data_IF_448343769540
#
_entry.id   IF_448343769540
#
_cell.length_a   1.000
_cell.length_b   1.000
_cell.length_c   1.000
_cell.angle_alpha   90.00
_cell.angle_beta   90.00
_cell.angle_gamma   90.00
#
_symmetry.space_group_name_H-M   'P 1'
#
loop_
_entity.id
_entity.type
_entity.pdbx_description
1 polymer ?
#
# COMPACT_ATOMS: atom_id res chain seq x y z
N UNK A 1 3.23 -2.90 -19.52
CA UNK A 1 2.46 -2.50 -20.80
C UNK A 1 1.16 -1.79 -20.29
N UNK A 2 0.73 -2.35 -18.69
CA UNK A 2 -0.54 -1.85 -18.13
C UNK A 2 -0.70 -0.30 -18.02
N UNK A 3 0.47 0.38 -17.46
CA UNK A 3 0.96 1.78 -17.56
C UNK A 3 0.30 2.69 -18.57
N UNK A 4 0.35 1.85 -19.91
CA UNK A 4 -0.28 2.95 -20.94
C UNK A 4 -1.40 3.42 -21.03
N UNK A 5 -2.57 2.56 -20.54
CA UNK A 5 -3.51 2.48 -20.80
C UNK A 5 -4.49 3.04 -19.89
N UNK A 6 -3.82 3.82 -18.99
CA UNK A 6 -4.41 4.45 -18.18
C UNK A 6 -4.25 5.87 -18.00
N UNK A 7 -3.39 6.85 -19.04
CA UNK A 7 -3.06 7.62 -19.12
C UNK A 7 -4.06 8.94 -19.64
N UNK A 8 -5.15 8.52 -20.61
CA UNK A 8 -6.12 9.61 -21.43
C UNK A 8 -7.34 9.18 -20.49
N UNK A 9 -7.75 8.01 -19.90
CA UNK A 9 -9.37 8.27 -18.98
C UNK A 9 -8.73 8.94 -17.72
N UNK A 10 -7.48 9.11 -16.98
CA UNK A 10 -7.41 9.70 -16.46
C UNK A 10 -7.41 11.14 -16.07
N UNK A 11 -6.75 11.65 -17.39
CA UNK A 11 -6.70 13.10 -17.97
C UNK A 11 -8.47 13.37 -18.21
N UNK A 12 -8.90 12.59 -18.45
CA UNK A 12 -10.32 13.28 -18.92
C UNK A 12 -11.12 13.28 -17.35
N UNK A 13 -11.38 12.39 -16.79
CA UNK A 13 -11.65 12.34 -15.86
C UNK A 13 -11.35 13.70 -14.78
N UNK A 14 -9.93 14.03 -14.13
CA UNK A 14 -9.28 14.87 -13.93
C UNK A 14 -9.85 16.67 -14.65
N UNK A 15 -10.37 16.34 -15.71
CA UNK A 15 -10.56 17.72 -16.41
C UNK A 15 -12.05 18.16 -16.56
N UNK A 16 -12.36 16.81 -15.81
CA UNK A 16 -14.19 17.11 -15.30
C UNK A 16 -14.37 17.59 -14.30
N UNK A 17 -13.54 17.48 -13.28
CA UNK A 17 -13.81 17.24 -12.16
C UNK A 17 -12.37 18.74 -11.39
N UNK A 18 -12.35 18.88 -12.54
CA UNK A 18 -11.07 20.35 -12.68
C UNK A 18 -9.67 20.12 -11.60
N UNK A 19 -9.27 19.05 -11.95
CA UNK A 19 -7.78 18.60 -11.04
C UNK A 19 -6.95 18.54 -11.95
N UNK A 20 -5.73 19.93 -11.75
CA UNK A 20 -4.60 20.08 -12.60
C UNK A 20 -3.88 18.99 -12.33
N UNK A 21 -3.80 18.42 -11.21
CA UNK A 21 -2.84 17.73 -10.88
C UNK A 21 -2.57 16.41 -11.33
N UNK A 22 -4.22 15.41 -11.35
CA UNK A 22 -4.14 14.40 -11.82
C UNK A 22 -4.04 14.15 -13.38
N UNK A 23 -4.49 15.80 -13.77
CA UNK A 23 -4.24 15.63 -15.29
C UNK A 23 -2.96 16.12 -15.84
N UNK A 24 -2.45 16.72 -15.13
CA UNK A 24 -0.49 16.60 -15.55
C UNK A 24 0.05 15.13 -14.63
N UNK A 25 -0.21 14.62 -13.93
CA UNK A 25 0.33 12.87 -13.60
C UNK A 25 -0.15 12.15 -14.49
N UNK A 26 -1.45 12.02 -15.36
CA UNK A 26 -1.89 11.84 -16.84
C UNK A 26 -0.64 11.94 -18.19
N UNK A 27 -0.76 13.43 -18.01
CA UNK A 27 0.10 13.45 -19.22
C UNK A 27 1.72 13.17 -18.78
N UNK A 28 2.34 12.94 -17.61
CA UNK A 28 3.65 12.23 -17.37
C UNK A 28 3.73 11.34 -17.78
N UNK A 29 2.47 10.15 -18.38
CA UNK A 29 2.86 9.15 -19.20
C UNK A 29 2.69 8.90 -20.64
N UNK A 30 2.97 10.80 -21.10
CA UNK A 30 2.81 9.82 -22.23
C UNK A 30 4.35 9.52 -22.74
N UNK A 31 4.38 8.87 -23.79
CA UNK A 31 5.51 7.54 -24.21
C UNK A 31 5.85 9.26 -25.14
N UNK A 32 7.40 9.76 -25.39
CA UNK A 32 7.53 10.44 -26.72
C UNK A 32 7.88 9.59 -27.54
N UNK A 33 6.59 10.47 -28.82
CA UNK A 33 7.02 9.84 -30.61
C UNK A 33 6.24 8.64 -30.52
N UNK A 34 5.17 8.70 -29.62
CA UNK A 34 4.18 7.40 -29.74
C UNK A 34 2.89 8.06 -29.63
N UNK A 35 2.32 7.41 -30.89
CA UNK A 35 0.47 8.05 -31.33
C UNK A 35 -0.03 8.48 -29.47
N UNK A 36 -0.89 9.43 -29.65
CA UNK A 36 -1.82 10.04 -28.21
C UNK A 36 -2.78 9.07 -27.39
N UNK A 37 -3.25 8.19 -29.00
CA UNK A 37 -4.04 6.56 -28.48
C UNK A 37 -3.62 5.65 -29.42
N UNK A 38 -3.97 4.77 -29.19
CA UNK A 38 -4.39 3.46 -30.18
C UNK A 38 -5.08 2.32 -29.48
N UNK A 39 -5.57 1.39 -30.54
CA UNK A 39 -6.27 0.50 -30.64
C UNK A 39 -6.18 -0.55 -29.71
N UNK A 40 -5.15 -0.69 -28.95
CA UNK A 40 -4.98 -1.58 -28.15
C UNK A 40 -5.68 -1.36 -26.64
N UNK A 41 -6.10 0.01 -26.86
CA UNK A 41 -7.20 1.04 -25.66
C UNK A 41 -8.54 0.64 -26.59
N UNK A 42 -8.78 -0.57 -27.36
CA UNK A 42 -9.96 -0.76 -27.62
C UNK A 42 -10.99 0.86 -28.45
N UNK A 43 -11.80 0.42 -29.39
CA UNK A 43 -12.47 1.61 -30.05
C UNK A 43 -12.87 2.80 -29.59
N UNK A 44 -13.77 2.82 -28.52
CA UNK A 44 -14.24 3.71 -28.08
C UNK A 44 -13.25 4.69 -27.41
N UNK A 45 -12.14 4.00 -26.91
CA UNK A 45 -10.66 5.09 -26.37
C UNK A 45 -10.20 5.82 -27.55
N UNK A 46 -9.81 4.76 -28.40
CA UNK A 46 -9.29 5.61 -29.70
C UNK A 46 -10.06 6.45 -30.34
N UNK A 47 -11.36 6.54 -30.70
CA UNK A 47 -12.06 7.51 -30.81
C UNK A 47 -11.99 8.97 -30.31
N UNK A 48 -12.27 8.53 -29.01
CA UNK A 48 -12.21 10.02 -28.18
C UNK A 48 -10.43 10.36 -27.88
N UNK A 49 -9.76 9.72 -27.96
CA UNK A 49 -8.34 9.65 -27.61
C UNK A 49 -7.78 10.90 -29.12
N UNK A 50 -8.30 10.62 -30.40
CA UNK A 50 -7.88 10.92 -31.32
C UNK A 50 -8.83 12.30 -31.64
N UNK A 51 -10.17 12.86 -31.31
CA UNK A 51 -10.97 13.64 -31.15
C UNK A 51 -10.61 14.73 -30.45
N UNK A 52 -9.39 14.48 -29.20
CA UNK A 52 -8.94 15.54 -28.05
C UNK A 52 -7.67 16.72 -28.76
N UNK A 53 -7.84 17.34 -29.22
CA UNK A 53 -6.86 17.79 -29.92
C UNK A 53 -5.26 18.52 -29.07
N UNK A 54 -6.45 18.64 -27.81
CA UNK A 54 -5.38 18.63 -26.35
C UNK A 54 -4.74 17.95 -26.30
N UNK A 55 -5.25 16.46 -25.84
CA UNK A 55 -4.22 15.41 -25.31
C UNK A 55 -3.30 14.84 -26.41
N UNK A 56 -4.02 14.91 -27.93
CA UNK A 56 -3.31 15.11 -29.24
C UNK A 56 -1.35 15.78 -28.81
N UNK A 57 -2.03 17.09 -28.73
CA UNK A 57 -0.94 18.08 -28.34
C UNK A 57 0.32 18.18 -26.97
N UNK A 58 -0.38 17.32 -26.51
CA UNK A 58 0.09 17.02 -24.88
C UNK A 58 1.46 16.23 -24.93
N UNK A 59 2.48 17.30 -24.32
CA UNK A 59 3.83 16.47 -24.23
C UNK A 59 3.51 15.81 -22.65
N UNK A 60 4.97 15.26 -22.70
CA UNK A 60 5.28 14.31 -21.28
C UNK A 60 5.73 15.55 -20.69
N UNK A 61 4.78 15.73 -19.26
CA UNK A 61 5.64 16.13 -18.11
C UNK A 61 6.06 15.28 -16.95
N UNK A 62 6.69 16.24 -16.02
CA UNK A 62 6.77 15.63 -14.56
C UNK A 62 5.72 15.20 -13.76
N UNK A 63 5.43 14.16 -13.47
CA UNK A 63 4.56 13.62 -12.23
C UNK A 63 4.38 14.60 -11.36
N UNK A 64 3.36 15.41 -10.63
CA UNK A 64 3.38 16.46 -9.74
C UNK A 64 3.73 15.82 -8.46
N UNK A 65 3.69 14.47 -8.45
CA UNK A 65 3.86 13.58 -6.97
C UNK A 65 3.74 14.69 -5.87
N UNK A 66 2.60 15.12 -5.48
CA UNK A 66 1.97 15.81 -4.37
C UNK A 66 2.23 15.28 -3.34
N UNK A 67 2.74 16.24 -2.17
CA UNK A 67 3.29 15.41 -0.60
C UNK A 67 2.16 14.45 -0.14
N UNK A 68 0.95 14.96 -0.09
CA UNK A 68 0.11 14.19 0.76
C UNK A 68 -1.55 14.33 -0.30
N UNK A 69 -2.44 13.17 -0.53
CA UNK A 69 -3.69 13.09 -1.24
C UNK A 69 -3.99 12.24 -0.09
N UNK A 70 -5.20 12.66 -0.13
CA UNK A 70 -6.70 11.79 0.27
C UNK A 70 -7.65 12.19 -0.05
N UNK A 71 -8.20 10.73 -0.37
CA UNK A 71 -9.21 10.02 -1.30
C UNK A 71 -10.53 9.43 -0.78
N UNK A 72 -10.66 10.56 0.08
CA UNK A 72 -12.19 10.19 0.85
C UNK A 72 -13.22 9.04 0.92
N UNK A 73 -13.28 9.11 -0.93
CA UNK A 73 -14.19 7.86 -0.89
C UNK A 73 -13.90 6.41 -0.95
N UNK A 74 -12.80 5.74 -0.47
CA UNK A 74 -11.77 5.16 -0.40
C UNK A 74 -11.10 4.95 0.50
N UNK A 75 -11.33 6.15 1.34
CA UNK A 75 -10.39 6.35 2.47
C UNK A 75 -8.79 6.03 2.15
N UNK A 76 -8.14 6.35 1.43
CA UNK A 76 -7.44 6.64 0.70
C UNK A 76 -6.52 7.48 0.98
N UNK A 77 -5.33 7.62 2.55
CA UNK A 77 -4.24 8.23 2.45
C UNK A 77 -2.98 8.11 1.69
N UNK A 78 -2.05 8.68 1.16
CA UNK A 78 -1.20 8.81 0.12
C UNK A 78 -0.10 9.86 1.14
N UNK A 79 1.00 10.16 1.80
CA UNK A 79 2.06 11.15 2.21
C UNK A 79 3.49 10.60 1.78
N UNK A 80 3.78 11.52 1.07
CA UNK A 80 5.28 11.61 0.68
C UNK A 80 6.26 12.50 1.88
N UNK A 81 7.38 12.11 1.79
CA UNK A 81 8.52 13.05 2.50
C UNK A 81 8.71 14.69 1.94
N UNK A 82 8.76 14.27 0.86
CA UNK A 82 8.86 15.56 -0.02
C UNK A 82 7.87 15.79 -1.58
N UNK A 83 6.90 16.81 -1.59
CA UNK A 83 6.77 17.48 -2.75
C UNK A 83 7.91 16.62 -4.06
N UNK A 84 6.75 16.58 -5.01
CA UNK A 84 7.63 16.77 -6.31
C UNK A 84 8.76 15.59 -6.90
N UNK A 85 9.06 14.85 -5.64
CA UNK A 85 9.98 13.49 -5.94
C UNK A 85 9.26 12.25 -5.33
N UNK A 86 9.83 11.58 -5.60
CA UNK A 86 9.74 9.94 -5.29
C UNK A 86 10.97 9.49 -3.85
N UNK A 87 11.90 10.49 -4.04
CA UNK A 87 12.95 10.05 -2.83
C UNK A 87 12.28 10.35 -1.51
N UNK A 88 13.01 9.70 -0.88
CA UNK A 88 13.03 9.43 0.71
C UNK A 88 11.32 8.54 1.07
N UNK A 89 10.95 8.43 2.05
CA UNK A 89 9.56 7.53 2.58
C UNK A 89 8.35 8.10 1.72
N UNK A 90 7.55 6.82 1.56
CA UNK A 90 6.21 7.24 1.35
C UNK A 90 5.48 6.29 1.74
N UNK A 91 4.38 6.71 2.36
CA UNK A 91 3.35 6.03 3.07
C UNK A 91 1.72 5.58 2.37
N UNK A 92 1.34 4.85 1.81
CA UNK A 92 0.26 4.59 1.46
C UNK A 92 -1.09 3.92 2.44
N UNK A 93 -2.14 4.24 3.36
CA UNK A 93 -3.29 3.60 4.17
C UNK A 93 -4.32 3.67 4.06
N UNK A 94 -5.20 2.69 4.02
CA UNK A 94 -6.64 2.29 3.66
C UNK A 94 -7.60 2.10 4.72
N UNK A 95 -8.50 2.73 4.56
CA UNK A 95 -9.45 2.61 5.32
C UNK A 95 -10.88 1.49 4.54
N UNK A 96 -11.67 2.24 4.27
CA UNK A 96 -12.81 1.66 3.55
C UNK A 96 -13.14 0.32 4.12
N UNK A 97 -13.97 -0.55 3.22
CA UNK A 97 -14.53 -1.56 3.60
C UNK A 97 -14.02 -2.42 2.64
N UNK A 98 -14.24 -3.80 3.27
CA UNK A 98 -14.21 -5.19 2.03
C UNK A 98 -14.65 -5.59 1.03
N UNK A 99 -16.23 -4.11 0.64
CA UNK A 99 -16.85 -4.46 -0.37
C UNK A 99 -16.46 -3.38 -1.52
N UNK A 100 -15.22 -2.91 -1.80
CA UNK A 100 -15.06 -2.33 -2.72
C UNK A 100 -14.96 -2.75 -4.51
N UNK A 101 -14.82 -1.67 -5.20
CA UNK A 101 -14.75 -2.44 -6.47
C UNK A 101 -13.48 -3.02 -6.67
N UNK A 102 -13.47 -4.39 -7.49
CA UNK A 102 -12.56 -5.40 -7.31
C UNK A 102 -11.19 -5.11 -6.18
N UNK A 103 -11.83 -5.85 -4.89
CA UNK A 103 -11.08 -5.43 -3.58
C UNK A 103 -10.82 -6.59 -3.18
N UNK A 104 -9.65 -6.43 -1.98
CA UNK A 104 -9.35 -7.57 -1.10
C UNK A 104 -9.23 -7.40 0.13
N UNK A 105 -9.56 -7.96 0.84
CA UNK A 105 -9.46 -7.94 2.32
C UNK A 105 -8.74 -7.31 3.32
N UNK A 106 -8.78 -6.09 3.23
CA UNK A 106 -7.49 -5.32 3.31
C UNK A 106 -7.60 -4.18 4.03
N UNK A 107 -8.94 -3.50 4.99
CA UNK A 107 -9.07 -2.45 5.73
C UNK A 107 -8.42 -1.98 6.81
N UNK A 108 -7.72 -0.98 6.58
CA UNK A 108 -6.40 -1.05 7.95
C UNK A 108 -4.94 -1.43 6.85
N UNK A 109 -4.89 -1.91 5.81
CA UNK A 109 -3.77 -2.01 5.27
C UNK A 109 -2.43 -0.84 4.94
N UNK A 110 -1.87 -0.75 4.84
CA UNK A 110 -0.41 0.23 4.47
C UNK A 110 0.70 -0.61 3.39
N UNK A 111 0.95 0.32 3.06
CA UNK A 111 2.39 0.32 2.06
C UNK A 111 3.14 1.21 2.30
N UNK A 112 4.54 0.99 2.18
CA UNK A 112 5.83 2.00 3.00
C UNK A 112 6.22 1.31 1.60
N UNK A 113 7.06 2.85 0.38
CA UNK A 113 7.91 2.53 -0.21
C UNK A 113 8.98 3.35 -0.06
N UNK A 114 10.32 3.73 -0.33
CA UNK A 114 11.18 4.05 -0.32
C UNK A 114 12.05 4.46 -1.83
N UNK A 115 12.21 6.01 -2.03
CA UNK A 115 12.75 6.18 -3.19
C UNK A 115 11.66 5.65 -4.73
N UNK A 116 10.44 5.78 -4.28
CA UNK A 116 9.61 5.32 -5.12
C UNK A 116 9.39 3.56 -5.24
N UNK A 117 10.22 2.90 -4.12
CA UNK A 117 9.99 1.22 -4.56
C UNK A 117 9.38 1.12 -3.27
N UNK A 118 8.21 0.22 -3.40
CA UNK A 118 7.54 -0.42 -2.01
C UNK A 118 8.56 -1.40 -1.79
N UNK A 119 8.53 -1.22 -0.23
CA UNK A 119 9.67 -2.30 0.62
C UNK A 119 8.36 -3.26 1.47
N UNK A 120 7.18 -2.56 1.76
CA UNK A 120 5.88 -3.12 2.73
C UNK A 120 4.97 -3.01 2.06
N UNK A 121 4.35 -4.41 1.24
CA UNK A 121 3.93 -4.25 0.25
C UNK A 121 2.29 -4.62 -0.05
N UNK A 122 1.05 -4.33 -0.85
CA UNK A 122 0.67 -5.37 -0.86
C UNK A 122 1.23 -6.31 -2.13
N UNK A 123 0.65 -7.71 -2.12
CA UNK A 123 0.58 -8.40 -3.32
C UNK A 123 0.25 -7.88 -4.54
N UNK A 124 -1.06 -7.10 -4.55
CA UNK A 124 -1.29 -6.76 -5.58
C UNK A 124 -2.26 -8.25 -6.25
N UNK A 125 -2.85 -8.12 -7.46
CA UNK A 125 -3.45 -8.86 -8.00
C UNK A 125 -2.97 -9.97 -8.66
N UNK A 126 -2.99 -11.35 -8.88
CA UNK A 126 -2.58 -12.33 -9.38
C UNK A 126 -3.11 -12.31 -10.96
N UNK A 127 -2.78 -13.35 -11.70
CA UNK A 127 -3.39 -13.86 -12.92
C UNK A 127 -4.91 -13.87 -13.05
N UNK A 128 -5.96 -13.50 -13.96
CA UNK A 128 -6.95 -13.85 -13.90
C UNK A 128 -7.13 -14.94 -14.18
N UNK A 129 -8.04 -15.77 -13.40
CA UNK A 129 -8.44 -16.93 -14.13
C UNK A 129 -9.85 -17.27 -13.62
N UNK A 130 -10.98 -18.47 -14.18
CA UNK A 130 -12.09 -18.30 -13.85
C UNK A 130 -12.60 -18.25 -12.18
N UNK A 131 -11.47 -18.64 -11.35
CA UNK A 131 -11.64 -18.22 -9.90
C UNK A 131 -12.10 -16.96 -9.72
N UNK A 132 -11.38 -15.85 -9.97
CA UNK A 132 -11.69 -14.75 -9.69
C UNK A 132 -12.69 -14.17 -9.91
N UNK A 133 -13.47 -14.13 -10.63
CA UNK A 133 -14.95 -14.00 -11.00
C UNK A 133 -15.93 -15.19 -10.82
N UNK A 134 -15.52 -15.83 -9.57
CA UNK A 134 -16.11 -16.82 -9.10
C UNK A 134 -15.83 -16.51 -7.64
N UNK A 135 -17.70 -17.53 -7.08
CA UNK A 135 -18.02 -17.39 -5.61
C UNK A 135 -16.42 -17.76 -4.39
N UNK A 136 -15.46 -18.31 -5.41
CA UNK A 136 -14.29 -18.53 -4.42
C UNK A 136 -13.04 -17.87 -4.61
N UNK A 137 -13.39 -16.21 -4.81
CA UNK A 137 -12.67 -15.58 -5.30
C UNK A 137 -11.54 -15.19 -4.00
N UNK A 138 -12.50 -15.32 -2.98
CA UNK A 138 -11.66 -15.08 -1.98
C UNK A 138 -10.96 -16.18 -0.70
N UNK A 139 -10.62 -17.54 -1.82
CA UNK A 139 -9.85 -18.52 -1.67
C UNK A 139 -8.30 -18.20 -2.05
N UNK A 140 -8.45 -17.14 -2.75
CA UNK A 140 -7.64 -16.64 -3.75
C UNK A 140 -6.65 -15.97 -2.35
N UNK A 141 -5.28 -16.34 -2.33
CA UNK A 141 -4.48 -15.90 -1.26
C UNK A 141 -4.15 -14.60 -1.18
N UNK A 142 -3.78 -13.57 -2.20
CA UNK A 142 -4.00 -12.32 -2.41
C UNK A 142 -5.05 -11.76 -2.14
N UNK A 143 -6.39 -12.39 -2.10
CA UNK A 143 -7.61 -11.42 -1.32
C UNK A 143 -7.42 -11.63 0.17
N UNK A 144 -6.95 -12.97 0.97
CA UNK A 144 -7.32 -12.76 2.40
C UNK A 144 -6.89 -12.07 3.16
N UNK A 145 -7.08 -11.50 4.07
CA UNK A 145 -6.44 -10.66 5.30
C UNK A 145 -5.25 -10.99 5.75
N UNK A 146 -4.72 -12.30 6.04
CA UNK A 146 -4.11 -13.21 6.45
C UNK A 146 -2.70 -12.41 5.46
N UNK A 147 -2.83 -11.59 4.26
CA UNK A 147 -1.70 -11.54 3.15
C UNK A 147 -1.88 -10.37 3.38
N UNK A 148 -2.59 -9.45 3.90
CA UNK A 148 -2.25 -8.04 3.72
C UNK A 148 -1.46 -7.63 5.24
N UNK A 149 -1.06 -6.04 5.03
CA UNK A 149 -0.25 -5.26 6.50
C UNK A 149 -1.40 -5.22 7.19
N UNK A 150 -2.56 -6.46 7.83
CA UNK A 150 -3.14 -5.82 9.11
C UNK A 150 -3.50 -6.86 10.33
N UNK A 151 -3.89 -6.75 11.26
CA UNK A 151 -3.69 -8.17 12.30
C UNK A 151 -4.36 -9.19 11.76
N UNK A 152 -4.41 -9.92 12.58
CA UNK A 152 -5.22 -11.57 12.67
C UNK A 152 -5.98 -11.52 14.16
N UNK A 153 -6.91 -11.82 14.57
CA UNK A 153 -7.40 -11.20 16.01
C UNK A 153 -8.34 -12.69 16.42
N UNK A 154 -7.80 -13.43 17.09
CA UNK A 154 -8.13 -14.52 17.77
C UNK A 154 -7.92 -15.73 16.67
N UNK A 155 -7.22 -15.51 15.91
CA UNK A 155 -7.16 -16.55 14.67
C UNK A 155 -8.37 -16.16 13.01
N UNK A 156 -8.74 -14.92 13.81
CA UNK A 156 -10.30 -14.64 12.91
C UNK A 156 -9.33 -13.41 11.63
N UNK A 157 -9.67 -13.78 10.43
CA UNK A 157 -9.19 -13.12 9.41
C UNK A 157 -10.48 -11.74 8.92
N UNK A 158 -10.44 -11.18 7.92
CA UNK A 158 -11.33 -10.06 7.51
C UNK A 158 -12.30 -10.47 6.57
N UNK A 159 -13.76 -10.68 6.77
CA UNK A 159 -14.50 -11.20 5.96
C UNK A 159 -14.26 -10.27 4.59
N UNK A 160 -15.43 -10.99 3.14
CA UNK A 160 -15.43 -10.27 2.29
C UNK A 160 -17.20 -9.13 2.61
N UNK A 161 -16.86 -7.59 1.85
CA UNK A 161 -18.52 -7.40 1.84
C UNK A 161 -18.03 -5.80 2.40
N UNK A 162 -19.36 -5.20 2.21
CA UNK A 162 -18.96 -3.80 2.30
C UNK A 162 -19.40 -3.46 3.92
N UNK A 163 -19.82 -4.58 4.91
CA UNK A 163 -20.45 -4.49 5.81
C UNK A 163 -18.85 -4.71 7.19
N UNK A 164 -18.04 -5.11 6.52
CA UNK A 164 -16.57 -5.40 7.21
C UNK A 164 -16.16 -4.23 6.50
N UNK A 165 -15.82 -3.18 7.39
CA UNK A 165 -15.38 -1.42 7.27
C UNK A 165 -14.50 -0.73 7.98
N UNK A 166 -13.60 0.05 8.01
CA UNK A 166 -13.40 0.75 9.25
C UNK A 166 -14.59 1.79 9.74
N UNK A 167 -14.09 2.34 11.03
CA UNK A 167 -15.34 3.60 11.22
C UNK A 167 -13.92 4.30 12.00
N UNK A 168 -14.56 5.53 12.03
CA UNK A 168 -14.02 6.78 13.00
C UNK A 168 -12.60 6.66 12.29
N UNK A 169 -12.45 7.04 10.65
CA UNK A 169 -11.51 7.60 9.92
C UNK A 169 -11.36 8.76 10.37
N UNK A 170 -9.95 9.06 10.55
CA UNK A 170 -9.30 10.53 10.51
C UNK A 170 -8.40 10.39 10.05
N UNK A 171 -7.73 11.73 8.83
CA UNK A 171 -6.64 12.00 8.65
C UNK A 171 -6.31 13.51 9.07
N UNK A 172 -5.03 13.76 9.78
CA UNK A 172 -4.49 14.71 9.96
C UNK A 172 -3.29 14.96 8.90
N UNK A 173 -3.18 16.47 8.25
CA UNK A 173 -1.91 16.61 7.10
C UNK A 173 -1.07 17.90 7.83
N UNK A 174 -0.45 18.10 8.09
CA UNK A 174 0.44 18.80 9.02
C UNK A 174 2.09 18.80 8.16
N UNK A 175 2.95 19.88 8.29
CA UNK A 175 4.26 20.22 7.14
C UNK A 175 5.07 19.07 8.04
N UNK A 176 5.25 18.85 9.26
CA UNK A 176 6.42 18.13 9.94
C UNK A 176 5.54 16.65 9.87
N UNK A 177 4.71 16.02 10.06
CA UNK A 177 4.10 14.75 9.78
C UNK A 177 2.27 14.93 9.00
N UNK A 178 2.40 13.55 8.37
CA UNK A 178 0.81 12.73 8.06
C UNK A 178 0.33 12.02 8.43
N UNK A 179 -1.27 11.65 8.94
CA UNK A 179 -1.60 10.64 9.86
C UNK A 179 -2.58 10.51 9.12
N UNK A 180 -2.90 9.03 9.67
CA UNK A 180 -4.47 8.14 9.32
C UNK A 180 -4.58 8.08 10.47
N UNK A 181 -5.63 7.64 11.05
CA UNK A 181 -5.97 7.05 12.34
C UNK A 181 -7.70 5.75 11.95
N UNK A 182 -7.97 5.05 12.23
CA UNK A 182 -8.90 4.14 12.10
C UNK A 182 -9.37 3.09 13.36
N UNK A 183 -10.47 2.86 13.55
CA UNK A 183 -11.31 2.25 14.30
C UNK A 183 -11.39 0.29 13.04
N UNK A 184 -10.90 -0.61 13.45
CA UNK A 184 -10.74 -1.59 12.63
C UNK A 184 -12.05 -2.83 12.87
N UNK A 185 -12.16 -2.80 14.20
CA UNK A 185 -13.13 -3.99 15.24
C UNK A 185 -14.31 -4.24 13.86
N UNK A 186 -15.23 -3.30 13.24
CA UNK A 186 -15.80 -3.52 12.50
C UNK A 186 -15.52 -4.41 11.15
N UNK A 187 -14.54 -3.83 10.72
CA UNK A 187 -13.68 -5.21 9.65
C UNK A 187 -13.69 -6.22 9.87
N UNK A 188 -13.37 -6.69 11.26
CA UNK A 188 -13.73 -8.37 11.87
C UNK A 188 -15.07 -8.76 12.31
N UNK A 189 -15.16 -10.49 12.05
CA UNK A 189 -16.28 -11.38 12.89
C UNK A 189 -16.22 -10.71 14.02
N UNK A 190 -18.18 -10.24 14.49
CA UNK A 190 -18.36 -10.31 15.31
C UNK A 190 -17.83 -10.87 16.90
N UNK A 191 -17.77 -10.24 17.56
CA UNK A 191 -16.63 -11.15 18.52
C UNK A 191 -15.52 -11.32 18.94
N UNK A 192 -14.82 -11.64 17.03
CA UNK A 192 -13.02 -11.26 16.83
C UNK A 192 -12.48 -10.25 17.52
N UNK A 193 -12.99 -9.11 17.63
CA UNK A 193 -12.10 -7.86 18.38
C UNK A 193 -13.40 -6.97 19.45
N UNK A 194 -12.73 -6.33 20.23
CA UNK A 194 -13.40 -5.40 20.88
C UNK A 194 -13.63 -4.01 20.19
N UNK A 195 -12.05 -3.19 20.56
CA UNK A 195 -11.93 -2.12 19.25
C UNK A 195 -10.40 -2.54 19.59
N UNK A 196 -10.24 -2.00 18.03
CA UNK A 196 -8.71 -2.14 17.53
C UNK A 196 -8.32 -1.01 17.16
N UNK A 197 -7.70 0.20 17.25
CA UNK A 197 -7.90 1.21 16.85
C UNK A 197 -6.27 1.25 16.38
N UNK A 198 -5.66 2.00 14.78
CA UNK A 198 -4.86 1.89 14.05
C UNK A 198 -4.47 3.24 13.75
N UNK A 199 -3.04 3.96 14.13
CA UNK A 199 -2.60 4.98 13.52
C UNK A 199 -1.57 4.94 12.78
N UNK A 200 -1.39 4.98 11.90
CA UNK A 200 -0.14 5.29 10.62
C UNK A 200 0.05 7.28 10.50
N UNK A 201 1.44 7.24 10.85
CA UNK A 201 2.19 8.54 10.66
C UNK A 201 3.45 8.13 10.12
N UNK A 202 3.78 9.44 9.05
CA UNK A 202 4.84 9.41 8.26
C UNK A 202 4.99 11.11 8.65
N UNK A 203 6.42 10.75 10.14
CA UNK A 203 7.20 12.07 10.44
C UNK A 203 8.18 11.52 9.71
N UNK A 204 8.12 13.02 9.33
CA UNK A 204 9.32 14.21 7.88
C UNK A 204 10.21 14.62 8.70
N UNK A 205 10.27 14.65 9.86
CA UNK A 205 10.95 15.40 10.81
C UNK A 205 11.94 14.20 11.57
N UNK A 206 11.44 13.18 11.28
CA UNK A 206 12.07 11.80 12.37
C UNK A 206 12.95 11.18 11.05
N UNK A 207 12.34 11.50 10.06
CA UNK A 207 12.21 10.47 8.51
C UNK A 207 11.98 9.17 9.52
N UNK A 208 10.70 8.82 9.34
CA UNK A 208 10.44 7.59 9.64
C UNK A 208 8.96 7.36 9.52
N UNK A 209 8.24 6.32 8.88
CA UNK A 209 6.82 5.89 9.58
C UNK A 209 6.51 4.83 10.67
N UNK A 210 5.93 5.24 11.22
CA UNK A 210 5.00 4.78 12.50
C UNK A 210 3.89 4.33 13.01
N UNK A 211 3.25 2.98 12.79
CA UNK A 211 2.31 1.60 12.63
C UNK A 211 2.29 1.42 13.70
N UNK A 212 1.07 2.28 14.59
CA UNK A 212 0.76 2.01 16.06
C UNK A 212 -0.90 1.50 16.18
N UNK A 213 -1.08 0.30 16.61
CA UNK A 213 -1.94 -0.47 17.14
C UNK A 213 -2.61 -0.85 18.12
N UNK A 214 -3.49 -0.03 19.01
CA UNK A 214 -4.33 -0.05 20.41
C UNK A 214 -5.38 -0.94 20.26
N UNK A 215 -5.93 -2.04 21.45
CA UNK A 215 -6.55 -2.68 21.22
C UNK A 215 -7.28 -2.60 23.21
N UNK A 216 -8.44 -3.07 23.23
CA UNK A 216 -8.94 -3.47 24.50
C UNK A 216 -9.00 -4.66 25.22
N UNK A 217 -8.70 -5.89 24.17
CA UNK A 217 -8.52 -7.06 24.57
C UNK A 217 -7.31 -7.76 24.73
N UNK A 218 -6.72 -8.51 25.42
CA UNK A 218 -5.10 -8.85 25.73
C UNK A 218 -5.23 -10.54 25.00
N UNK A 219 -6.24 -11.07 24.60
CA UNK A 219 -5.79 -12.43 24.12
C UNK A 219 -5.12 -12.44 22.35
N UNK A 220 -5.22 -13.96 21.98
CA UNK A 220 -4.22 -14.03 21.02
C UNK A 220 -4.33 -12.90 19.70
N UNK A 221 -3.25 -12.23 19.27
CA UNK A 221 -3.76 -11.88 18.02
C UNK A 221 -1.89 -11.36 17.36
N UNK A 222 -2.19 -11.05 16.13
CA UNK A 222 -0.62 -10.93 15.46
C UNK A 222 -0.56 -9.79 14.27
N UNK A 223 0.34 -9.21 14.40
CA UNK A 223 0.26 -8.14 13.17
C UNK A 223 1.06 -8.45 12.06
N UNK A 224 0.88 -8.34 10.89
CA UNK A 224 1.05 -9.16 9.48
C UNK A 224 1.53 -7.84 8.73
N UNK A 225 3.36 -8.02 8.15
CA UNK A 225 3.76 -7.33 7.22
C UNK A 225 4.12 -8.06 6.27
N UNK A 226 3.58 -8.06 4.84
CA UNK A 226 4.25 -8.51 3.78
C UNK A 226 4.99 -7.79 3.40
N UNK A 227 6.50 -7.79 2.65
CA UNK A 227 7.04 -7.68 2.58
C UNK A 227 8.07 -7.86 1.27
N UNK A 228 8.50 -6.99 0.71
CA UNK A 228 9.35 -7.45 -1.16
C UNK A 228 10.80 -7.02 -0.55
N UNK A 229 11.76 -8.16 -1.06
CA UNK A 229 13.17 -7.89 -1.16
C UNK A 229 13.93 -8.67 -0.32
N UNK A 230 15.04 -8.88 -0.03
CA UNK A 230 16.20 -9.56 0.99
C UNK A 230 15.85 -9.43 2.17
N UNK A 231 15.00 -10.16 3.40
CA UNK A 231 14.24 -9.68 4.63
C UNK A 231 15.42 -10.95 5.83
N UNK A 232 15.89 -9.63 6.79
CA UNK A 232 16.82 -10.64 7.76
C UNK A 232 16.19 -10.02 8.93
N UNK A 233 16.10 -11.42 10.52
CA UNK A 233 15.38 -10.75 11.10
C UNK A 233 17.18 -10.16 11.84
N UNK A 234 16.54 -9.19 12.72
CA UNK A 234 17.91 -8.15 13.47
C UNK A 234 17.68 -8.16 15.20
N UNK A 235 17.23 -8.90 15.97
CA UNK A 235 16.55 -8.83 17.14
C UNK A 235 15.28 -8.73 17.16
N UNK A 236 14.80 -7.28 17.99
CA UNK A 236 13.63 -6.91 17.58
C UNK A 236 13.20 -5.78 16.53
N UNK A 237 13.99 -6.40 15.06
CA UNK A 237 13.60 -6.02 14.08
C UNK A 237 14.17 -6.38 12.78
N UNK A 238 13.97 -6.29 11.70
CA UNK A 238 13.82 -6.91 10.71
C UNK A 238 14.97 -5.69 9.73
N UNK A 239 16.19 -5.76 8.81
CA UNK A 239 16.39 -5.39 7.95
C UNK A 239 15.85 -5.74 6.69
N UNK A 240 15.25 -4.87 5.50
CA UNK A 240 14.74 -5.20 4.74
C UNK A 240 15.84 -4.63 3.47
N UNK A 241 16.90 -5.73 2.08
CA UNK A 241 17.31 -5.03 1.29
C UNK A 241 15.99 -4.69 0.15
N UNK A 242 15.36 -3.57 -0.27
CA UNK A 242 15.19 -3.75 -1.23
C UNK A 242 14.92 -3.84 -2.65
N UNK A 243 13.93 -3.92 -3.48
CA UNK A 243 14.12 -4.34 -5.03
C UNK A 243 14.71 -2.84 -5.22
N UNK A 244 15.24 -3.16 -6.74
CA UNK A 244 16.19 -1.98 -7.92
C UNK A 244 16.48 -1.28 -6.73
N UNK A 245 17.41 -1.90 -6.39
CA UNK A 245 18.49 -1.04 -5.29
C UNK A 245 18.25 -0.06 -4.49
N UNK A 246 16.94 -0.03 -3.98
CA UNK A 246 16.45 1.07 -2.79
C UNK A 246 17.15 0.80 -1.37
N UNK A 247 17.31 1.66 -1.13
CA UNK A 247 18.05 1.54 0.03
C UNK A 247 16.81 0.89 1.17
N UNK A 248 18.33 0.24 1.82
CA UNK A 248 17.40 -0.81 3.12
C UNK A 248 16.56 0.10 4.05
N UNK A 249 15.44 -0.74 4.34
CA UNK A 249 14.54 -0.31 5.49
C UNK A 249 15.00 -1.48 6.73
N UNK A 250 14.76 -0.14 7.90
CA UNK A 250 14.59 -1.21 9.10
C UNK A 250 13.12 -1.20 9.64
N UNK A 251 12.89 -2.31 10.10
CA UNK A 251 11.58 -2.18 10.56
C UNK A 251 11.52 -2.83 12.45
N UNK A 252 11.21 -2.02 13.34
CA UNK A 252 11.53 -2.34 14.57
C UNK A 252 10.14 -2.55 15.33
N UNK A 253 10.12 -2.99 16.51
CA UNK A 253 9.15 -3.17 17.24
C UNK A 253 9.71 -3.41 18.50
N UNK A 254 8.49 -3.02 19.45
CA UNK A 254 9.20 -3.39 20.92
C UNK A 254 9.77 -4.54 21.52
N UNK A 255 10.82 -4.49 22.20
CA UNK A 255 11.54 -5.49 22.58
C UNK A 255 10.22 -6.82 23.53
N UNK A 256 10.63 -8.40 23.05
CA UNK A 256 9.70 -8.88 23.51
C UNK A 256 8.44 -9.56 23.17
N UNK A 257 8.30 -9.02 22.05
CA UNK A 257 7.69 -9.38 20.71
C UNK A 257 8.49 -10.97 19.86
N UNK A 258 7.85 -11.69 19.81
CA UNK A 258 7.80 -13.13 19.08
C UNK A 258 7.85 -12.56 17.58
N UNK A 259 8.76 -12.75 17.00
CA UNK A 259 9.06 -12.79 15.37
C UNK A 259 9.38 -13.69 14.46
N UNK A 260 8.46 -14.08 13.37
CA UNK A 260 8.74 -14.81 12.41
C UNK A 260 9.40 -14.52 11.05
N UNK A 261 9.76 -15.36 10.02
CA UNK A 261 9.54 -14.92 8.84
C UNK A 261 9.05 -16.06 8.10
N UNK A 262 7.77 -16.15 7.61
CA UNK A 262 7.21 -16.84 6.72
C UNK A 262 7.29 -16.62 5.11
N UNK A 263 7.84 -17.24 3.95
CA UNK A 263 8.25 -17.12 2.89
C UNK A 263 7.27 -17.76 1.75
N UNK A 264 6.35 -16.69 1.05
CA UNK A 264 6.00 -16.96 -0.06
C UNK A 264 6.14 -17.16 -1.52
N UNK A 265 6.69 -18.40 -1.98
CA UNK A 265 7.05 -18.41 -3.35
C UNK A 265 5.69 -17.85 -4.14
N UNK A 266 6.16 -17.41 -4.85
CA UNK A 266 5.09 -16.98 -6.45
C UNK A 266 5.12 -17.60 -7.55
N UNK A 267 4.47 -18.27 -7.69
CA UNK A 267 4.05 -18.74 -9.13
C UNK A 267 3.13 -18.61 -10.08
N UNK A 268 2.38 -17.32 -9.55
CA UNK A 268 2.15 -16.75 -10.38
C UNK A 268 3.18 -15.62 -11.27
N UNK A 269 2.86 -15.60 -12.49
CA UNK A 269 3.77 -15.01 -13.28
C UNK A 269 3.55 -13.15 -12.92
N UNK A 270 2.29 -12.82 -13.14
CA UNK A 270 2.03 -11.19 -13.04
C UNK A 270 2.82 -10.76 -11.62
N UNK A 271 2.49 -11.64 -10.81
CA UNK A 271 3.04 -11.26 -9.22
C UNK A 271 4.72 -11.44 -9.35
N UNK A 272 5.36 -12.77 -10.16
CA UNK A 272 6.93 -12.65 -10.35
C UNK A 272 7.14 -11.87 -11.04
N UNK A 273 6.77 -11.10 -12.31
CA UNK A 273 7.24 -10.17 -12.49
C UNK A 273 7.81 -8.60 -12.04
N UNK A 274 6.89 -8.87 -11.35
CA UNK A 274 6.78 -7.68 -10.02
C UNK A 274 7.53 -7.73 -8.44
N UNK A 275 7.37 -8.71 -8.04
CA UNK A 275 8.33 -9.38 -6.78
C UNK A 275 9.46 -9.81 -6.84
N UNK A 276 10.00 -10.61 -7.78
CA UNK A 276 10.44 -11.73 -8.15
C UNK A 276 9.83 -13.28 -7.36
N UNK A 277 11.07 -13.32 -7.24
CA UNK A 277 10.62 -15.37 -6.41
C UNK A 277 9.61 -15.83 -5.49
N UNK A 278 9.64 -14.36 -4.15
CA UNK A 278 9.19 -14.96 -3.20
C UNK A 278 8.68 -13.20 -2.58
N UNK A 279 7.68 -13.74 -1.97
CA UNK A 279 6.92 -12.00 -0.94
C UNK A 279 7.65 -13.17 0.96
N UNK A 280 8.11 -12.05 1.40
CA UNK A 280 8.36 -12.50 3.10
C UNK A 280 7.17 -11.92 4.01
N UNK A 281 6.11 -12.49 4.52
CA UNK A 281 5.40 -12.32 5.61
C UNK A 281 6.24 -11.98 6.91
N UNK A 282 6.67 -11.01 7.32
CA UNK A 282 6.90 -10.70 8.99
C UNK A 282 5.47 -11.08 9.70
N UNK A 283 5.70 -12.12 10.88
CA UNK A 283 4.34 -12.02 11.53
C UNK A 283 5.00 -11.83 13.27
N UNK A 284 4.54 -11.14 13.70
CA UNK A 284 4.62 -10.34 15.45
C UNK A 284 3.75 -10.78 16.19
N UNK A 285 3.87 -11.89 16.99
CA UNK A 285 3.03 -12.20 17.86
C UNK A 285 3.00 -11.37 19.11
N UNK A 286 1.74 -10.37 19.42
CA UNK A 286 1.51 -9.07 19.86
C UNK A 286 0.17 -9.76 20.99
N UNK A 287 0.42 -10.80 21.40
CA UNK A 287 -0.79 -11.19 22.78
C UNK A 287 -0.19 -10.80 23.83
N UNK A 288 -1.09 -10.44 25.28
CA UNK A 288 -0.99 -10.16 25.92
C UNK A 288 -0.83 -8.25 26.09
N UNK A 289 -0.52 -7.93 24.41
CA UNK A 289 -0.22 -6.39 24.76
C UNK A 289 -1.33 -5.45 23.85
N UNK A 290 -1.54 -4.42 24.63
CA UNK A 290 -2.93 -3.58 24.51
C UNK A 290 -2.15 -2.48 23.89
N UNK A 291 -0.77 -1.66 23.80
CA UNK A 291 -0.28 -1.12 22.62
C UNK A 291 0.59 -1.41 21.95
N UNK A 292 0.94 -1.72 20.29
CA UNK A 292 2.06 -1.70 19.82
C UNK A 292 2.49 -0.60 18.81
N UNK A 293 3.75 -0.27 18.32
CA UNK A 293 4.04 0.45 17.53
C UNK A 293 5.34 -0.20 17.00
N UNK A 294 5.41 -0.48 15.32
CA UNK A 294 5.98 -0.53 14.67
C UNK A 294 6.69 -0.03 14.04
N UNK A 295 7.71 0.91 13.76
CA UNK A 295 8.84 2.09 13.48
C UNK A 295 9.19 1.35 11.72
N UNK A 296 9.27 2.10 10.68
CA UNK A 296 9.40 1.99 9.64
C UNK A 296 10.98 3.39 9.35
N UNK A 297 12.19 2.42 9.04
CA UNK A 297 13.03 4.19 8.90
C UNK A 297 14.56 3.63 8.04
N UNK A 298 14.53 4.10 7.13
CA UNK A 298 15.87 4.30 6.36
C UNK A 298 16.97 3.65 7.50
N UNK A 299 17.55 2.23 6.77
CA UNK A 299 19.12 1.80 7.60
C UNK A 299 20.13 2.77 7.50
N UNK A 300 20.40 2.81 8.42
CA UNK A 300 21.86 4.03 8.20
C UNK A 300 22.59 3.28 7.76
N UNK A 301 23.25 3.40 7.23
CA UNK A 301 24.58 3.22 5.86
C UNK A 301 25.80 2.64 7.30
N UNK A 302 26.00 1.27 7.94
CA UNK A 302 27.29 1.00 8.29
C UNK A 302 27.92 2.18 7.98
N UNK A 303 28.59 3.29 8.79
CA UNK A 303 29.49 4.30 8.11
C UNK A 303 30.36 3.43 7.89
N UNK A 304 32.04 3.65 7.71
CA UNK A 304 33.54 3.33 7.80
C UNK A 304 33.83 3.86 8.81
N UNK A 305 33.80 3.50 10.20
CA UNK A 305 34.16 3.72 10.78
C UNK A 305 34.24 2.26 12.08
N UNK A 306 35.12 1.67 12.04
CA UNK A 306 36.08 1.01 12.54
C UNK A 306 37.41 0.24 11.68
N UNK A 307 38.87 0.78 11.22
CA UNK A 307 39.64 0.84 11.02
C UNK A 307 40.56 1.22 11.68
#
# INVERSE_FOLDING_TARGET
LELRRVSFRSRRAARWVGDAEAAAHAAAHRLPGSPAADEAEGLGRLLRGVTDAEWIGAARAASPLPRDVWLPSTEVLLAREHAGTSDGLTLAVKGGHNGEHHNHNDVGSFVVAVDGVPVVVDAGRPTYTKQTFGPDRYDIWTMQSGWHNVPVIGGAEQPHGAAFAAAEVSVDLAEEASAFAAELAGAYPAGAAGSWRRSATLDRDARRVVISDRRTDDGPAELRLLLAGDVRLDGDAVLVAGLEDAPPLRISWPRGILARLERRELDDPMLGDVWGEALTRLVLDVAGRADVSVTLELAQSAGEGDR
#
